data_IF_055020998008
#
_entry.id   IF_055020998008
#
_cell.length_a   1.000
_cell.length_b   1.000
_cell.length_c   1.000
_cell.angle_alpha   90.00
_cell.angle_beta   90.00
_cell.angle_gamma   90.00
#
_symmetry.space_group_name_H-M   'P 1'
#
loop_
_entity.id
_entity.type
_entity.pdbx_description
1 polymer ?
#
# COMPACT_ATOMS: atom_id res chain seq x y z
N UNK A 1 -8.32 17.37 21.40
CA UNK A 1 -8.29 15.01 21.23
C UNK A 1 -8.26 15.23 20.13
N UNK A 2 -7.16 14.36 19.44
CA UNK A 2 -7.24 13.72 18.20
C UNK A 2 -8.30 12.55 18.54
N UNK A 3 -9.54 12.28 17.83
CA UNK A 3 -10.71 11.44 18.28
C UNK A 3 -9.23 10.03 17.12
N UNK A 4 -9.11 9.20 17.69
CA UNK A 4 -8.28 7.98 17.61
C UNK A 4 -9.48 7.25 16.58
N UNK A 5 -8.96 6.53 15.33
CA UNK A 5 -9.90 6.71 14.49
C UNK A 5 -10.65 5.37 14.54
N UNK A 6 -12.09 5.55 14.40
CA UNK A 6 -12.89 4.84 14.64
C UNK A 6 -12.76 3.42 13.78
N UNK A 7 -12.29 3.35 12.75
CA UNK A 7 -12.62 2.29 12.15
C UNK A 7 -10.95 0.80 13.08
N UNK A 8 -9.86 2.16 12.94
CA UNK A 8 -8.85 1.29 14.12
C UNK A 8 -8.96 0.52 15.39
N UNK A 9 -9.89 1.50 15.60
CA UNK A 9 -10.70 1.02 17.21
C UNK A 9 -11.77 -0.41 16.83
N UNK A 10 -12.35 -0.31 16.13
CA UNK A 10 -13.08 -1.45 15.56
C UNK A 10 -11.96 -2.66 15.43
N UNK A 11 -11.19 -2.53 14.30
CA UNK A 11 -10.05 -3.80 14.17
C UNK A 11 -9.58 -3.72 15.02
N UNK A 12 -9.15 -3.02 15.94
CA UNK A 12 -8.57 -4.00 17.20
C UNK A 12 -9.23 -4.73 18.09
N UNK A 13 -10.33 -4.36 18.37
CA UNK A 13 -11.88 -5.54 18.84
C UNK A 13 -11.84 -6.53 17.81
N UNK A 14 -11.71 -6.43 16.55
CA UNK A 14 -11.99 -7.24 15.74
C UNK A 14 -10.87 -8.59 15.67
N UNK A 15 -9.48 -8.01 15.63
CA UNK A 15 -8.49 -8.78 15.10
C UNK A 15 -8.13 -9.67 16.92
N UNK A 16 -8.09 -8.84 18.05
CA UNK A 16 -8.41 -9.96 19.13
C UNK A 16 -9.36 -10.93 19.17
N UNK A 17 -10.40 -10.81 18.85
CA UNK A 17 -11.56 -11.38 18.91
C UNK A 17 -11.18 -12.96 18.06
N UNK A 18 -10.46 -12.41 16.94
CA UNK A 18 -9.88 -13.49 15.48
C UNK A 18 -8.82 -13.61 16.16
N UNK A 19 -7.46 -13.38 17.03
CA UNK A 19 -6.77 -14.26 17.20
C UNK A 19 -7.20 -14.96 18.16
N UNK A 20 -8.15 -14.46 19.10
CA UNK A 20 -8.11 -15.91 20.58
C UNK A 20 -8.77 -16.87 19.97
N UNK A 21 -9.92 -17.08 18.77
CA UNK A 21 -10.74 -17.88 18.40
C UNK A 21 -10.40 -18.59 17.19
N UNK A 22 -9.33 -18.29 16.15
CA UNK A 22 -9.32 -18.84 15.03
C UNK A 22 -8.77 -19.37 14.81
N UNK A 23 -8.25 -20.38 13.88
CA UNK A 23 -7.76 -21.61 13.81
C UNK A 23 -5.98 -21.07 13.40
N UNK A 24 -5.75 -20.29 13.11
CA UNK A 24 -5.35 -19.82 12.47
C UNK A 24 -3.25 -19.03 13.49
N UNK A 25 -3.73 -18.87 14.70
CA UNK A 25 -2.85 -18.92 15.39
C UNK A 25 -2.75 -19.92 16.56
N UNK A 26 -1.53 -20.71 16.83
CA UNK A 26 -1.18 -21.02 17.98
C UNK A 26 -1.15 -20.68 19.46
N UNK A 27 -1.60 -21.61 20.46
CA UNK A 27 -1.80 -21.34 21.45
C UNK A 27 -0.82 -20.28 21.90
N UNK A 28 0.96 -20.46 21.99
CA UNK A 28 1.29 -19.57 22.47
C UNK A 28 1.16 -17.90 21.92
N UNK A 29 0.61 -17.73 20.64
CA UNK A 29 0.59 -16.29 19.86
C UNK A 29 -0.63 -15.61 20.28
N UNK A 30 -1.53 -16.46 21.35
CA UNK A 30 -3.11 -16.50 21.47
C UNK A 30 -2.84 -15.47 22.87
N UNK A 31 -1.57 -15.02 23.46
CA UNK A 31 -1.02 -14.25 24.18
C UNK A 31 -0.85 -13.07 23.85
N UNK A 32 -1.18 -12.24 24.84
CA UNK A 32 -1.28 -10.68 24.31
C UNK A 32 0.50 -10.48 24.31
N UNK A 33 0.81 -9.28 22.97
CA UNK A 33 1.76 -9.31 22.68
C UNK A 33 1.97 -7.65 23.61
N UNK A 34 3.48 -7.66 23.85
CA UNK A 34 3.95 -5.98 24.16
C UNK A 34 3.74 -5.16 23.08
N UNK A 35 3.43 -4.30 22.79
CA UNK A 35 3.74 -2.89 21.81
C UNK A 35 4.03 -1.57 21.95
N UNK A 36 4.80 -0.84 21.97
CA UNK A 36 4.95 0.25 22.29
C UNK A 36 5.21 0.34 24.18
N UNK A 37 5.63 -0.56 25.00
CA UNK A 37 5.89 -0.57 26.20
C UNK A 37 4.37 -1.22 26.97
N UNK A 38 3.52 -1.69 26.19
CA UNK A 38 2.28 -1.69 26.73
C UNK A 38 1.63 -3.29 26.32
N UNK A 39 1.04 -4.13 27.08
CA UNK A 39 0.64 -5.42 26.79
C UNK A 39 -0.78 -4.89 25.83
N UNK A 40 -1.26 -5.83 24.92
CA UNK A 40 -2.04 -5.59 24.03
C UNK A 40 -2.84 -6.58 23.43
N UNK A 41 -4.15 -6.99 23.63
CA UNK A 41 -4.86 -8.29 23.20
C UNK A 41 -4.86 -8.20 21.43
N UNK A 42 -4.75 -7.48 21.18
CA UNK A 42 -4.73 -7.41 19.74
C UNK A 42 -2.73 -7.01 18.74
N UNK A 43 -2.26 -7.54 19.79
CA UNK A 43 -0.63 -7.63 19.47
C UNK A 43 -0.14 -9.38 19.48
N UNK A 44 0.40 -9.18 18.84
CA UNK A 44 0.64 -11.25 19.27
C UNK A 44 2.27 -11.13 19.99
N UNK A 45 2.09 -12.01 21.05
CA UNK A 45 4.02 -12.07 21.59
C UNK A 45 5.25 -11.95 20.41
N UNK A 46 6.15 -11.37 20.34
CA UNK A 46 7.18 -11.15 19.70
C UNK A 46 7.82 -12.03 19.08
N UNK A 47 7.43 -13.64 19.74
CA UNK A 47 8.19 -14.56 19.37
C UNK A 47 7.47 -15.14 18.31
N UNK A 48 6.11 -14.65 17.92
CA UNK A 48 5.19 -14.98 17.54
C UNK A 48 4.98 -14.41 16.28
N UNK A 49 5.63 -13.45 16.21
CA UNK A 49 5.12 -12.37 15.17
C UNK A 49 4.78 -13.08 13.41
N UNK A 50 5.91 -13.99 13.27
CA UNK A 50 5.49 -14.51 11.90
C UNK A 50 4.07 -14.95 11.35
N UNK A 51 3.13 -15.22 12.80
CA UNK A 51 1.78 -15.74 12.61
C UNK A 51 0.85 -14.51 12.24
N UNK A 52 1.60 -13.31 12.47
CA UNK A 52 0.51 -12.51 11.74
C UNK A 52 0.30 -12.13 10.01
N UNK A 53 1.34 -13.21 9.01
CA UNK A 53 0.86 -13.72 8.35
C UNK A 53 -0.15 -14.89 7.99
N UNK A 54 -0.84 -14.84 6.72
CA UNK A 54 -1.46 -16.11 6.51
C UNK A 54 -0.54 -17.59 6.00
N UNK A 55 -1.11 -18.37 7.31
CA UNK A 55 0.04 -19.81 7.04
C UNK A 55 0.59 -20.02 5.86
N UNK A 56 -0.75 -20.28 4.48
CA UNK A 56 -0.48 -20.57 3.40
C UNK A 56 0.91 -20.17 2.80
N UNK A 57 1.12 -18.74 3.08
CA UNK A 57 1.89 -17.56 2.28
C UNK A 57 3.57 -17.25 3.60
N UNK A 58 3.50 -17.54 4.78
CA UNK A 58 3.86 -17.38 5.47
C UNK A 58 5.42 -17.44 5.66
N UNK A 59 6.05 -18.27 5.00
CA UNK A 59 7.49 -18.79 4.70
C UNK A 59 7.83 -18.27 3.69
N UNK A 60 7.25 -18.28 2.46
CA UNK A 60 7.60 -17.56 1.25
C UNK A 60 7.87 -16.53 1.59
N UNK A 61 6.88 -15.52 2.25
CA UNK A 61 6.68 -14.29 2.08
C UNK A 61 8.09 -13.95 3.06
N UNK A 62 8.32 -14.54 3.93
CA UNK A 62 9.60 -14.12 5.20
C UNK A 62 10.72 -14.38 4.21
N UNK A 63 10.67 -15.25 3.47
CA UNK A 63 11.97 -15.60 2.44
C UNK A 63 11.75 -14.66 1.65
N UNK A 64 11.10 -14.27 1.13
CA UNK A 64 10.85 -13.41 -0.04
C UNK A 64 11.71 -12.24 0.50
N UNK A 65 11.18 -11.53 1.57
CA UNK A 65 11.29 -10.15 2.49
C UNK A 65 12.83 -10.40 3.12
N UNK A 66 13.23 -11.71 3.55
CA UNK A 66 14.66 -11.27 3.58
C UNK A 66 15.59 -11.80 2.48
N UNK A 67 15.17 -12.04 1.08
CA UNK A 67 16.41 -12.28 -0.10
C UNK A 67 16.32 -11.12 -0.96
N UNK A 68 15.03 -9.94 -0.43
CA UNK A 68 14.89 -8.35 -1.36
C UNK A 68 15.51 -7.74 0.18
N UNK A 69 16.17 -7.76 0.77
CA UNK A 69 16.49 -7.42 1.98
C UNK A 69 14.98 -5.89 2.36
N UNK A 70 14.17 -6.64 2.53
CA UNK A 70 12.87 -5.43 2.74
C UNK A 70 12.89 -5.46 4.05
N UNK A 71 12.27 -4.24 4.76
CA UNK A 71 12.19 -4.21 6.22
C UNK A 71 10.81 -4.15 6.35
N UNK A 72 10.62 -5.38 7.47
CA UNK A 72 9.13 -4.94 8.05
C UNK A 72 8.85 -3.71 8.98
N UNK A 73 7.78 -3.26 8.39
CA UNK A 73 7.56 -1.88 9.71
C UNK A 73 7.44 -2.14 10.68
N UNK A 74 7.18 -1.85 11.88
CA UNK A 74 7.18 -1.92 13.29
C UNK A 74 7.73 -3.34 13.36
N UNK A 75 8.47 -4.05 12.82
CA UNK A 75 9.03 -5.44 12.80
C UNK A 75 10.55 -5.13 13.75
N UNK A 76 10.55 -6.64 14.32
CA UNK A 76 11.91 -7.13 15.13
C UNK A 76 12.13 -7.93 14.89
N UNK A 77 13.74 -8.10 14.65
CA UNK A 77 14.37 -9.15 14.03
C UNK A 77 14.32 -10.07 13.16
N UNK A 78 13.68 -9.13 12.10
CA UNK A 78 13.53 -9.61 10.52
C UNK A 78 11.90 -10.22 10.52
N UNK A 79 11.59 -10.33 11.58
CA UNK A 79 9.83 -10.47 11.69
C UNK A 79 9.14 -9.44 10.99
N UNK A 80 8.16 -10.03 10.69
CA UNK A 80 6.42 -8.91 10.59
C UNK A 80 6.37 -8.02 12.06
N UNK A 81 5.69 -7.32 12.02
CA UNK A 81 4.73 -6.46 12.81
C UNK A 81 4.43 -7.31 13.62
N UNK A 82 4.10 -7.33 15.58
CA UNK A 82 3.70 -8.06 15.78
C UNK A 82 1.98 -7.63 16.11
N UNK A 83 1.91 -6.28 15.68
CA UNK A 83 0.28 -5.31 15.69
C UNK A 83 -0.70 -6.05 14.49
N UNK A 84 -1.54 -6.41 14.67
CA UNK A 84 -2.94 -7.11 13.70
C UNK A 84 -3.47 -6.08 13.01
N UNK A 85 -3.37 -5.07 13.41
CA UNK A 85 -3.20 -3.71 12.61
C UNK A 85 -2.87 -3.75 11.46
N UNK A 86 -1.37 -3.82 11.42
CA UNK A 86 -0.71 -3.13 10.44
C UNK A 86 -0.50 -3.38 9.08
N UNK A 87 -0.25 -2.15 8.37
CA UNK A 87 -0.98 -1.94 7.05
C UNK A 87 -0.13 -3.15 6.20
N UNK A 88 1.52 -2.65 6.59
CA UNK A 88 2.31 -3.73 5.47
C UNK A 88 1.64 -5.68 5.59
N UNK A 89 1.39 -5.54 6.69
CA UNK A 89 1.55 -7.32 6.71
C UNK A 89 -0.16 -7.54 6.18
N UNK A 90 -1.38 -6.29 6.56
CA UNK A 90 -2.83 -6.76 5.36
C UNK A 90 -2.14 -6.51 4.30
N UNK A 91 -1.19 -5.62 3.35
CA UNK A 91 -0.86 -5.62 2.01
C UNK A 91 -0.13 -6.70 1.36
N UNK A 92 0.40 -7.52 2.56
CA UNK A 92 1.24 -8.99 2.08
C UNK A 92 0.39 -10.14 1.98
N UNK A 93 -0.83 -10.02 3.06
CA UNK A 93 -1.62 -11.01 3.41
C UNK A 93 -2.61 -11.29 2.08
N UNK A 94 -2.84 -9.68 1.84
CA UNK A 94 -4.10 -10.00 0.59
C UNK A 94 -2.96 -10.33 -0.57
N UNK A 95 -2.13 -9.66 -1.10
CA UNK A 95 -1.28 -9.46 -2.50
C UNK A 95 -0.11 -10.75 -2.58
N UNK A 96 0.03 -10.90 -1.50
CA UNK A 96 1.36 -12.19 -1.99
C UNK A 96 0.84 -13.47 -2.01
N UNK A 97 -0.54 -14.13 -1.70
CA UNK A 97 -1.22 -15.15 -2.24
C UNK A 97 -1.49 -15.36 -3.87
N UNK A 98 -1.45 -14.55 -4.66
CA UNK A 98 -0.78 -14.15 -5.80
C UNK A 98 0.46 -13.88 -6.77
N UNK A 99 1.42 -14.05 -5.71
CA UNK A 99 2.95 -13.84 -6.28
C UNK A 99 3.23 -14.99 -7.55
N UNK A 100 2.51 -16.36 -7.49
CA UNK A 100 2.71 -17.55 -8.21
C UNK A 100 1.06 -17.62 -9.07
N UNK A 101 -0.10 -16.78 -9.11
CA UNK A 101 -1.14 -17.10 -10.07
C UNK A 101 -1.75 -16.12 -10.58
N UNK A 102 -0.70 -15.62 -12.09
CA UNK A 102 -1.42 -14.65 -12.88
C UNK A 102 -2.52 -14.71 -13.45
N UNK A 103 -3.13 -15.75 -13.24
CA UNK A 103 -4.77 -16.10 -13.48
C UNK A 103 -5.97 -15.66 -12.52
N UNK A 104 -5.50 -15.78 -11.66
CA UNK A 104 -6.14 -15.18 -10.67
C UNK A 104 -6.04 -13.33 -10.12
N UNK A 105 -4.27 -13.57 -10.21
CA UNK A 105 -4.18 -12.04 -10.15
C UNK A 105 -5.22 -10.95 -11.06
N UNK A 106 -4.68 -11.59 -12.26
CA UNK A 106 -5.89 -10.50 -13.42
C UNK A 106 -6.96 -10.58 -13.36
N UNK A 107 -7.84 -12.12 -13.01
CA UNK A 107 -8.99 -11.87 -12.36
C UNK A 107 -9.30 -10.82 -11.31
N UNK A 108 -8.61 -10.70 -10.58
CA UNK A 108 -8.73 -9.71 -8.96
C UNK A 108 -8.53 -8.03 -9.48
N UNK A 109 -7.55 -8.08 -10.74
CA UNK A 109 -7.17 -6.85 -10.98
C UNK A 109 -7.96 -5.86 -12.08
N UNK A 110 -8.50 -7.32 -13.13
CA UNK A 110 -9.23 -7.10 -14.14
C UNK A 110 -10.67 -5.62 -14.09
N UNK A 111 -11.66 -5.71 -12.79
CA UNK A 111 -12.44 -4.59 -12.20
C UNK A 111 -11.89 -2.95 -12.43
N UNK A 112 -10.19 -3.05 -12.34
CA UNK A 112 -9.62 -2.01 -12.48
C UNK A 112 -8.96 -1.60 -14.15
N UNK A 113 -8.95 -2.39 -14.49
CA UNK A 113 -7.64 -2.96 -15.61
C UNK A 113 -8.03 -3.68 -16.48
N UNK A 114 -9.64 -3.05 -17.09
CA UNK A 114 -10.35 -4.76 -17.96
C UNK A 114 -9.61 -4.80 -19.15
N UNK A 115 -8.40 -4.44 -19.92
CA UNK A 115 -7.64 -4.16 -20.72
C UNK A 115 -6.48 -5.48 -20.93
N UNK A 116 -6.98 -5.87 -19.15
CA UNK A 116 -5.26 -7.34 -19.21
C UNK A 116 -5.61 -8.22 -20.03
N UNK A 117 -4.64 -8.62 -20.71
CA UNK A 117 -4.51 -9.48 -21.93
C UNK A 117 -3.71 -11.24 -20.80
N UNK A 118 -2.45 -10.00 -20.16
CA UNK A 118 -1.70 -11.30 -19.43
C UNK A 118 -0.98 -10.76 -18.00
N UNK A 119 -0.86 -11.19 -17.34
CA UNK A 119 0.20 -11.00 -16.40
C UNK A 119 1.27 -11.30 -16.63
N UNK A 120 2.51 -10.41 -16.28
CA UNK A 120 3.52 -10.65 -16.30
C UNK A 120 4.79 -10.26 -14.92
N UNK A 121 5.68 -11.38 -14.85
CA UNK A 121 6.48 -11.12 -13.70
C UNK A 121 7.40 -10.08 -13.64
N UNK A 122 6.91 -9.34 -12.26
CA UNK A 122 7.74 -8.49 -11.83
C UNK A 122 9.43 -8.66 -11.88
N UNK A 123 9.41 -9.84 -10.86
CA UNK A 123 11.22 -9.76 -10.20
C UNK A 123 11.25 -11.63 -9.95
N UNK A 124 12.14 -11.91 -10.59
CA UNK A 124 12.28 -13.56 -9.62
C UNK A 124 11.23 -14.36 -10.13
N UNK A 125 10.65 -14.05 -11.15
CA UNK A 125 9.25 -15.25 -11.38
C UNK A 125 8.07 -14.92 -10.76
N UNK A 126 8.36 -13.91 -10.26
CA UNK A 126 7.07 -13.62 -9.12
C UNK A 126 6.05 -12.50 -9.62
N UNK A 127 4.80 -12.19 -10.04
CA UNK A 127 3.71 -11.70 -10.34
C UNK A 127 3.49 -10.36 -9.36
N UNK A 128 4.13 -10.41 -8.29
CA UNK A 128 3.38 -9.39 -7.28
C UNK A 128 5.14 -9.14 -6.72
N UNK A 129 5.54 -7.85 -6.64
CA UNK A 129 6.77 -7.63 -5.79
C UNK A 129 6.38 -6.34 -4.66
N UNK A 130 7.38 -6.46 -3.67
CA UNK A 130 6.38 -5.50 -2.27
C UNK A 130 7.57 -4.50 -2.14
N UNK A 131 6.95 -3.53 -1.76
CA UNK A 131 8.26 -2.06 -1.40
C UNK A 131 9.11 -1.86 -2.76
N UNK A 132 8.13 -1.77 -3.76
CA UNK A 132 9.67 -1.65 -5.29
C UNK A 132 9.65 -0.31 -4.89
N UNK A 133 11.44 0.34 -5.29
CA UNK A 133 11.68 1.58 -4.92
C UNK A 133 12.34 2.25 -6.19
N UNK A 134 12.32 1.19 -7.35
CA UNK A 134 12.49 1.37 -8.66
C UNK A 134 13.95 0.73 -8.84
N UNK A 135 14.59 0.39 -10.16
CA UNK A 135 15.38 0.03 -10.40
C UNK A 135 16.83 0.58 -10.43
N UNK A 136 16.30 2.37 -10.42
CA UNK A 136 17.74 3.29 -10.66
C UNK A 136 16.91 4.55 -9.16
N UNK A 137 17.21 5.25 -8.63
CA UNK A 137 17.45 6.15 -7.79
C UNK A 137 16.59 7.22 -8.39
N UNK A 138 15.67 7.41 -8.95
CA UNK A 138 14.43 8.26 -10.04
C UNK A 138 14.53 9.53 -9.24
N UNK A 139 14.14 9.25 -7.37
CA UNK A 139 13.40 10.50 -7.24
C UNK A 139 14.89 11.69 -6.40
N UNK A 140 16.09 10.93 -6.63
CA UNK A 140 17.36 11.48 -6.45
C UNK A 140 17.26 11.77 -4.55
N UNK A 141 16.39 10.70 -3.68
CA UNK A 141 16.22 10.47 -2.54
C UNK A 141 18.00 10.13 -1.97
N UNK A 142 17.95 10.71 -0.47
CA UNK A 142 19.50 10.56 0.22
C UNK A 142 19.64 9.22 0.33
N UNK A 143 20.95 8.34 -0.27
CA UNK A 143 21.10 7.46 -0.07
C UNK A 143 21.81 7.74 1.41
N UNK A 144 21.94 6.71 2.20
CA UNK A 144 22.99 6.17 3.43
C UNK A 144 24.12 5.99 2.97
N UNK A 145 25.13 6.17 4.22
CA UNK A 145 26.66 6.61 4.20
C UNK A 145 27.37 5.06 3.88
N UNK A 146 26.06 4.09 3.63
CA UNK A 146 26.89 2.55 3.50
C UNK A 146 26.37 2.10 2.14
N UNK A 147 25.60 3.34 0.77
CA UNK A 147 25.57 3.59 -0.60
C UNK A 147 24.92 2.69 -0.40
N UNK A 148 23.60 1.77 0.30
CA UNK A 148 22.63 0.80 -0.17
C UNK A 148 21.31 1.94 0.02
N UNK A 149 20.94 1.52 -1.11
CA UNK A 149 19.34 1.39 -1.21
C UNK A 149 18.34 0.68 -0.82
N UNK A 150 17.08 0.69 0.30
CA UNK A 150 16.49 -0.05 1.24
C UNK A 150 15.34 -0.25 1.22
N UNK A 151 14.34 -1.45 0.71
CA UNK A 151 12.95 -1.47 0.33
C UNK A 151 12.39 -1.12 1.76
N UNK A 152 11.01 -0.66 2.23
CA UNK A 152 10.80 -0.13 3.05
C UNK A 152 11.37 0.82 4.26
N UNK A 153 12.06 1.23 3.85
CA UNK A 153 12.86 2.09 4.50
C UNK A 153 13.39 3.39 3.86
N UNK A 154 13.28 4.53 4.47
CA UNK A 154 14.06 5.89 4.14
C UNK A 154 13.62 6.20 2.64
N UNK A 155 13.02 5.59 2.01
CA UNK A 155 13.10 5.58 0.36
C UNK A 155 11.13 5.98 0.00
N UNK A 156 10.93 6.19 -1.19
CA UNK A 156 9.67 6.33 -1.77
C UNK A 156 9.73 4.16 -1.99
N UNK A 157 8.78 4.04 -1.65
CA UNK A 157 8.35 2.49 -2.05
C UNK A 157 7.11 2.58 -2.38
N UNK A 158 6.54 1.52 -3.54
CA UNK A 158 5.49 0.87 -3.60
C UNK A 158 5.04 0.49 -2.70
N UNK A 159 3.89 0.17 -1.60
CA UNK A 159 3.45 -1.07 -1.02
C UNK A 159 4.02 -2.91 -2.30
N UNK A 160 3.19 -2.43 -3.21
CA UNK A 160 3.19 -3.55 -3.90
C UNK A 160 3.79 -3.37 -5.58
N UNK A 161 3.69 -4.02 -6.18
CA UNK A 161 3.84 -3.82 -7.68
C UNK A 161 3.31 -4.90 -8.80
N UNK A 162 2.91 -4.70 -9.80
CA UNK A 162 2.27 -5.75 -10.67
C UNK A 162 2.35 -4.85 -12.21
N UNK A 163 2.54 -6.00 -13.00
CA UNK A 163 2.90 -5.66 -14.74
C UNK A 163 2.29 -6.96 -15.21
N UNK A 164 1.34 -6.46 -16.13
CA UNK A 164 0.88 -6.94 -17.22
C UNK A 164 1.17 -6.20 -18.83
N UNK A 165 0.79 -7.17 -19.58
CA UNK A 165 0.12 -6.63 -20.84
C UNK A 165 -0.85 -6.76 -21.38
N UNK A 166 -1.34 -5.28 -22.03
CA UNK A 166 -2.77 -5.19 -22.34
C UNK A 166 -3.22 -5.59 -23.52
N UNK A 167 -4.36 -5.80 -24.05
CA UNK A 167 -4.96 -5.72 -25.23
C UNK A 167 -4.40 -5.09 -26.75
N UNK A 168 -3.77 -4.10 -26.10
CA UNK A 168 -3.72 -3.31 -27.07
C UNK A 168 -2.08 -3.18 -27.45
N UNK A 169 -1.13 -4.33 -26.55
CA UNK A 169 0.12 -4.55 -27.14
C UNK A 169 1.16 -3.83 -26.21
N UNK A 170 0.45 -2.67 -25.24
CA UNK A 170 1.36 -2.25 -24.25
C UNK A 170 1.66 -2.99 -22.76
N UNK A 171 2.88 -2.55 -22.72
CA UNK A 171 3.11 -2.91 -20.81
C UNK A 171 2.89 -2.07 -20.01
N UNK A 172 1.45 -2.59 -19.07
CA UNK A 172 1.40 -1.55 -18.15
C UNK A 172 2.40 -1.63 -16.63
N UNK A 173 2.46 -1.11 -15.76
CA UNK A 173 2.76 -1.16 -13.97
C UNK A 173 1.65 -0.45 -13.53
N UNK A 174 1.14 -1.23 -12.08
CA UNK A 174 0.15 -0.77 -11.43
C UNK A 174 1.22 -0.83 -10.16
N UNK A 175 1.85 0.41 -9.86
CA UNK A 175 2.40 0.70 -8.25
C UNK A 175 1.21 0.73 -7.63
N UNK A 176 1.17 -0.01 -6.18
CA UNK A 176 0.17 -0.09 -5.46
C UNK A 176 0.62 0.34 -4.47
N UNK A 177 -0.35 1.75 -3.99
CA UNK A 177 -0.37 2.11 -2.83
C UNK A 177 -1.08 1.39 -2.00
N UNK A 178 -0.95 0.56 -0.69
CA UNK A 178 -2.01 0.25 -0.03
C UNK A 178 -2.12 0.84 1.30
N UNK A 179 -3.31 1.06 1.95
CA UNK A 179 -3.97 1.25 3.33
C UNK A 179 -4.99 0.44 4.08
N UNK A 180 -4.70 0.60 5.18
CA UNK A 180 -5.53 -0.16 5.91
C UNK A 180 -6.75 0.78 6.89
N UNK A 181 -5.88 1.48 8.22
CA UNK A 181 -6.40 1.56 9.10
C UNK A 181 -5.35 2.64 9.69
N UNK A 182 -5.01 3.46 8.22
CA UNK A 182 -4.11 4.78 9.17
C UNK A 182 -5.15 5.98 9.06
N UNK A 183 -4.68 6.72 9.95
CA UNK A 183 -5.38 7.99 10.28
C UNK A 183 -4.09 9.08 10.31
N UNK A 184 -4.48 10.33 9.23
CA UNK A 184 -3.60 11.09 9.39
C UNK A 184 -3.78 12.55 9.93
N UNK A 185 -2.72 13.49 10.64
CA UNK A 185 -3.16 14.88 11.08
C UNK A 185 -2.39 15.98 9.73
N UNK A 186 -2.99 16.93 10.38
CA UNK A 186 -2.85 17.98 9.34
C UNK A 186 -1.04 18.63 9.67
N UNK A 187 0.11 18.17 9.94
CA UNK A 187 1.16 18.64 10.27
C UNK A 187 2.18 18.86 8.73
N UNK A 188 2.29 19.68 9.15
CA UNK A 188 3.46 20.06 7.55
C UNK A 188 4.69 19.00 8.03
N UNK A 189 4.97 18.34 6.61
CA UNK A 189 6.31 17.52 6.69
C UNK A 189 7.23 18.10 6.15
N UNK A 190 6.77 19.24 5.42
CA UNK A 190 8.34 20.04 4.66
C UNK A 190 9.70 20.19 5.24
N UNK A 191 9.72 19.97 6.72
CA UNK A 191 10.93 20.20 7.56
C UNK A 191 10.62 19.19 8.61
N UNK A 192 11.54 18.02 8.21
CA UNK A 192 11.79 16.45 8.61
C UNK A 192 12.18 17.07 10.10
N UNK A 193 11.97 16.01 10.96
CA UNK A 193 13.01 16.09 12.55
C UNK A 193 14.08 16.24 12.93
N UNK A 194 14.85 15.77 11.35
CA UNK A 194 16.46 16.11 11.39
C UNK A 194 16.97 17.53 11.01
N UNK A 195 16.05 17.97 10.79
CA UNK A 195 16.01 19.46 9.91
C UNK A 195 16.13 19.70 8.20
N UNK A 196 15.85 18.53 7.79
CA UNK A 196 16.05 18.69 6.48
C UNK A 196 14.44 18.96 5.66
N UNK A 197 14.91 20.06 4.47
CA UNK A 197 14.05 20.42 4.07
C UNK A 197 14.09 19.40 2.54
N UNK A 198 12.47 19.02 3.08
CA UNK A 198 11.77 17.70 1.75
C UNK A 198 11.66 17.92 0.74
N UNK A 199 11.05 19.67 0.66
CA UNK A 199 11.10 19.85 -0.57
C UNK A 199 12.18 20.11 -1.91
N UNK A 200 13.15 20.70 -1.25
CA UNK A 200 14.99 20.50 -1.82
C UNK A 200 14.66 19.09 -3.15
N UNK A 201 14.24 18.22 -2.82
CA UNK A 201 14.54 16.74 -2.78
C UNK A 201 13.36 16.61 -4.02
N UNK A 202 12.11 17.18 -4.04
CA UNK A 202 11.14 16.57 -5.43
C UNK A 202 10.64 17.84 -6.42
N UNK A 203 11.40 19.35 -5.55
CA UNK A 203 11.61 20.28 -6.11
C UNK A 203 12.29 20.25 -8.24
N UNK A 204 13.27 19.94 -7.81
CA UNK A 204 13.92 19.37 -9.74
C UNK A 204 12.98 18.83 -10.24
N UNK A 205 12.14 17.32 -9.66
CA UNK A 205 11.03 16.76 -10.45
C UNK A 205 9.63 18.01 -10.71
N UNK A 206 9.50 18.21 -9.98
CA UNK A 206 8.30 19.05 -9.77
C UNK A 206 8.34 20.57 -10.52
N UNK A 207 9.63 20.97 -10.76
CA UNK A 207 9.80 22.34 -11.91
C UNK A 207 9.85 22.14 -13.63
N UNK A 208 9.91 20.52 -13.60
CA UNK A 208 9.89 19.88 -15.06
C UNK A 208 8.26 20.12 -15.99
N UNK A 209 8.53 20.73 -17.05
CA UNK A 209 7.76 20.56 -18.04
C UNK A 209 6.30 19.23 -17.99
N UNK A 210 7.05 18.24 -17.78
CA UNK A 210 6.37 16.89 -18.01
C UNK A 210 6.11 16.00 -16.86
N UNK A 211 6.25 17.29 -15.83
CA UNK A 211 5.59 16.65 -13.96
C UNK A 211 4.53 16.80 -14.23
N UNK A 212 4.05 14.86 -13.46
CA UNK A 212 2.46 14.62 -13.66
C UNK A 212 1.45 15.17 -12.73
N UNK A 213 1.54 16.48 -12.16
CA UNK A 213 0.97 16.98 -10.96
C UNK A 213 0.69 18.14 -11.93
N UNK A 214 -0.81 18.30 -11.81
CA UNK A 214 -1.36 19.90 -12.09
C UNK A 214 -1.07 21.07 -11.36
N UNK A 215 0.17 21.82 -12.13
CA UNK A 215 0.63 23.20 -11.18
C UNK A 215 -0.81 24.11 -11.10
N UNK A 216 -1.57 24.42 -11.87
CA UNK A 216 -2.11 25.07 -12.45
C UNK A 216 -3.38 25.38 -11.32
N UNK A 217 -4.04 23.68 -10.58
CA UNK A 217 -4.59 23.78 -9.49
C UNK A 217 -3.86 23.74 -8.66
N UNK A 218 -2.21 23.58 -7.99
CA UNK A 218 -1.85 23.63 -6.92
C UNK A 218 -1.77 24.92 -6.47
N UNK A 219 -2.43 25.62 -5.60
CA UNK A 219 -2.06 26.97 -4.60
C UNK A 219 -0.25 26.84 -4.61
N UNK A 220 0.90 26.27 -4.00
CA UNK A 220 1.58 26.25 -3.54
C UNK A 220 2.29 24.71 -3.88
N UNK A 221 3.36 24.50 -3.78
CA UNK A 221 4.37 23.36 -4.11
C UNK A 221 4.22 22.60 -2.48
N UNK A 222 4.10 23.42 -1.42
CA UNK A 222 4.18 23.17 -0.09
C UNK A 222 3.61 22.92 0.48
N UNK A 223 1.64 22.79 -0.18
CA UNK A 223 0.42 22.31 -0.18
C UNK A 223 0.72 20.67 -0.47
N UNK A 224 1.71 19.96 -0.96
CA UNK A 224 1.92 18.28 -1.01
C UNK A 224 2.71 18.05 0.21
N UNK A 225 3.50 18.47 1.19
CA UNK A 225 4.22 18.45 2.16
C UNK A 225 3.12 17.94 3.18
N UNK A 226 2.01 17.36 3.39
CA UNK A 226 0.81 16.90 4.28
C UNK A 226 0.81 15.10 3.95
N UNK A 227 0.70 14.48 5.12
CA UNK A 227 -0.01 13.60 4.77
C UNK A 227 -1.44 13.21 4.61
N UNK A 228 -2.33 12.37 3.50
CA UNK A 228 -1.30 11.57 2.59
C UNK A 228 -0.83 11.88 1.21
N UNK A 229 -1.08 13.11 0.56
CA UNK A 229 -0.97 14.12 0.00
C UNK A 229 0.86 13.77 -0.19
N UNK A 230 1.79 13.81 0.75
CA UNK A 230 3.03 13.63 0.87
C UNK A 230 3.64 12.58 0.27
N UNK A 231 2.82 11.36 0.72
CA UNK A 231 3.38 10.06 -0.30
C UNK A 231 2.37 9.80 -1.33
N UNK A 232 1.26 10.46 -1.68
CA UNK A 232 0.88 10.56 -3.10
C UNK A 232 1.68 11.26 -4.12
N UNK A 233 2.07 12.27 -4.11
CA UNK A 233 2.84 12.91 -4.84
C UNK A 233 4.23 12.00 -5.28
N UNK A 234 4.87 11.23 -3.59
CA UNK A 234 6.21 10.82 -4.12
C UNK A 234 6.06 9.27 -5.13
N UNK A 235 5.05 8.59 -4.57
CA UNK A 235 4.07 7.42 -5.77
C UNK A 235 3.94 8.05 -6.58
N UNK A 236 3.44 9.12 -7.32
CA UNK A 236 3.73 9.46 -8.97
C UNK A 236 4.27 10.16 -9.16
N UNK A 237 5.55 10.50 -8.76
CA UNK A 237 6.88 10.99 -9.28
C UNK A 237 7.87 9.70 -9.48
N UNK A 238 7.21 8.77 -8.88
CA UNK A 238 8.12 7.52 -8.90
C UNK A 238 7.57 6.84 -10.29
N UNK A 239 5.87 6.77 -10.15
CA UNK A 239 5.50 6.48 -11.24
C UNK A 239 5.84 7.05 -12.53
N UNK A 240 5.89 8.11 -12.73
CA UNK A 240 6.27 8.90 -13.78
C UNK A 240 7.90 8.66 -14.25
N UNK A 241 8.63 8.83 -13.28
CA UNK A 241 10.14 8.45 -13.85
C UNK A 241 11.09 7.16 -14.27
N UNK A 242 9.68 5.87 -13.75
CA UNK A 242 9.63 4.74 -13.55
C UNK A 242 9.37 4.67 -15.79
N UNK A 243 7.68 5.24 -15.84
CA UNK A 243 7.42 4.95 -17.28
C UNK A 243 8.43 5.55 -18.42
N UNK A 244 8.92 7.12 -18.19
CA UNK A 244 10.02 7.88 -18.43
C UNK A 244 11.40 7.02 -18.53
N UNK A 245 11.66 6.00 -17.83
CA UNK A 245 12.94 5.42 -18.08
C UNK A 245 12.45 3.95 -18.53
N UNK A 246 11.35 3.54 -19.07
CA UNK A 246 10.87 2.35 -19.89
C UNK A 246 11.43 1.20 -18.62
N UNK A 247 11.64 1.56 -17.27
CA UNK A 247 12.05 0.33 -16.67
C UNK A 247 11.02 -0.98 -16.68
N UNK A 248 11.99 -2.73 -16.62
CA UNK A 248 11.57 -3.37 -17.29
C UNK A 248 10.42 -3.32 -18.63
N UNK A 249 10.93 -2.30 -19.71
CA UNK A 249 10.09 -1.94 -20.81
C UNK A 249 8.71 -1.90 -20.64
N UNK A 250 8.00 -0.70 -19.45
CA UNK A 250 6.71 -0.28 -19.41
C UNK A 250 6.68 1.06 -19.95
N UNK A 251 5.59 0.78 -20.46
CA UNK A 251 5.05 1.65 -21.71
C UNK A 251 3.81 2.62 -20.72
N UNK A 252 3.84 2.76 -19.93
CA UNK A 252 2.60 3.06 -18.73
C UNK A 252 2.95 2.14 -17.59
N UNK A 253 2.72 3.83 -16.57
CA UNK A 253 2.99 3.23 -14.97
C UNK A 253 1.94 4.31 -14.38
N UNK A 254 1.13 3.65 -13.66
CA UNK A 254 0.19 3.92 -12.97
C UNK A 254 0.35 4.19 -11.60
N UNK A 255 -0.26 4.96 -10.30
CA UNK A 255 -0.57 4.68 -8.84
C UNK A 255 -1.87 4.37 -9.30
N UNK A 256 -1.65 2.62 -8.48
CA UNK A 256 -3.13 2.18 -7.74
C UNK A 256 -2.85 2.59 -6.48
N UNK A 257 -4.31 2.94 -5.94
CA UNK A 257 -4.35 3.39 -4.31
C UNK A 257 -5.13 2.54 -3.74
N UNK A 258 -5.51 1.59 -3.09
CA UNK A 258 -6.51 0.67 -2.58
C UNK A 258 -6.59 0.75 -1.15
N UNK A 259 -7.50 1.16 -0.73
CA UNK A 259 -7.74 1.16 0.55
C UNK A 259 -9.37 1.05 1.18
N UNK A 260 -9.51 0.51 2.44
CA UNK A 260 -11.30 0.16 2.82
C UNK A 260 -12.08 1.60 3.06
N UNK A 261 -12.98 0.99 2.26
CA UNK A 261 -14.49 2.02 2.23
C UNK A 261 -14.68 2.31 3.72
N UNK A 262 -14.60 1.49 4.62
CA UNK A 262 -14.12 1.94 6.05
C UNK A 262 -13.59 2.72 6.72
N UNK A 263 -12.55 2.98 6.47
CA UNK A 263 -11.33 4.12 6.88
C UNK A 263 -11.76 5.39 6.08
N UNK A 264 -12.88 5.57 6.97
CA UNK A 264 -13.45 7.34 6.99
C UNK A 264 -12.50 8.23 7.57
N UNK A 265 -11.14 7.53 8.62
CA UNK A 265 -10.43 8.75 8.55
C UNK A 265 -8.73 9.25 7.19
N UNK A 266 -9.14 8.15 7.23
CA UNK A 266 -8.32 8.34 5.30
C UNK A 266 -8.22 9.77 4.64
N UNK A 267 -10.13 9.18 4.46
CA UNK A 267 -10.72 10.32 3.21
C UNK A 267 -10.33 12.35 3.68
N UNK A 268 -9.48 12.15 4.92
CA UNK A 268 -9.57 13.57 5.62
C UNK A 268 -8.57 14.39 4.66
N UNK A 269 -9.02 15.54 4.25
CA UNK A 269 -8.11 16.52 3.77
C UNK A 269 -6.99 17.50 4.52
N UNK A 270 -5.84 16.61 5.06
CA UNK A 270 -5.01 17.30 5.84
C UNK A 270 -4.95 18.49 5.36
N UNK A 271 -4.07 18.87 4.30
CA UNK A 271 -2.81 20.17 3.91
C UNK A 271 -4.17 21.07 3.68
N UNK A 272 -4.27 22.54 4.71
CA UNK A 272 -5.42 23.43 4.31
C UNK A 272 -5.46 23.79 3.18
N UNK A 273 -4.56 24.27 2.17
CA UNK A 273 -4.48 25.26 1.07
C UNK A 273 -5.06 23.85 0.02
N UNK A 274 -5.13 22.91 0.80
CA UNK A 274 -6.13 21.77 -0.79
C UNK A 274 -7.45 21.48 -0.63
N UNK A 275 -7.92 21.92 1.11
CA UNK A 275 -9.23 21.62 0.76
C UNK A 275 -10.30 22.33 0.44
N UNK A 276 -10.10 23.52 -0.64
CA UNK A 276 -10.72 24.19 -1.70
C UNK A 276 -11.17 23.41 -3.27
N UNK A 277 -10.09 22.23 -2.61
CA UNK A 277 -9.69 21.42 -4.27
C UNK A 277 -11.33 20.18 -4.06
N UNK A 278 -11.52 19.50 -2.82
CA UNK A 278 -12.31 18.36 -3.03
C UNK A 278 -12.81 18.02 -1.30
N UNK A 279 -13.52 16.93 -1.32
CA UNK A 279 -13.69 16.61 -0.11
C UNK A 279 -13.11 15.84 0.66
N UNK A 280 -12.29 14.86 -0.56
CA UNK A 280 -11.47 13.57 0.33
C UNK A 280 -10.14 13.75 -0.41
N UNK A 281 -9.28 13.54 0.70
CA UNK A 281 -7.96 13.35 -0.63
C UNK A 281 -7.62 12.72 -1.77
N UNK A 282 -8.75 11.53 -2.09
CA UNK A 282 -8.66 10.88 -3.62
C UNK A 282 -9.66 11.70 -4.67
N UNK A 283 -10.43 12.47 -4.09
CA UNK A 283 -11.02 13.52 -5.10
C UNK A 283 -9.83 14.53 -5.41
N UNK A 284 -9.06 15.05 -4.28
CA UNK A 284 -8.36 16.28 -4.52
C UNK A 284 -7.17 15.68 -5.40
N UNK A 285 -6.80 14.76 -4.97
CA UNK A 285 -5.50 13.99 -5.77
C UNK A 285 -5.81 13.76 -7.49
N UNK A 286 -6.87 12.87 -7.37
CA UNK A 286 -7.56 12.74 -9.00
C UNK A 286 -7.45 14.14 -9.76
N UNK A 287 -7.84 15.34 -9.24
CA UNK A 287 -7.87 16.66 -10.05
C UNK A 287 -6.23 17.43 -10.21
N UNK A 288 -5.03 16.61 -8.90
CA UNK A 288 -4.35 17.27 -9.48
C UNK A 288 -3.22 16.14 -10.17
N UNK A 289 -3.44 14.99 -10.34
CA UNK A 289 -2.79 14.49 -11.27
C UNK A 289 -3.20 14.88 -12.79
N UNK A 290 -2.76 14.98 -13.55
CA UNK A 290 -2.73 15.70 -15.22
C UNK A 290 -3.52 14.71 -16.04
N UNK A 291 -3.05 13.44 -16.38
CA UNK A 291 -3.65 12.32 -16.73
C UNK A 291 -4.39 11.44 -16.27
N UNK A 292 -5.30 11.46 -16.77
CA UNK A 292 -6.60 10.47 -15.43
C UNK A 292 -6.41 9.21 -15.82
N UNK A 293 -5.64 8.27 -16.25
CA UNK A 293 -5.49 7.13 -16.48
C UNK A 293 -3.89 6.90 -16.14
N UNK A 294 -3.73 7.95 -14.99
CA UNK A 294 -2.31 8.10 -13.91
C UNK A 294 -2.15 7.49 -12.54
N UNK A 295 -3.54 7.84 -12.23
CA UNK A 295 -3.87 7.54 -10.75
C UNK A 295 -5.26 7.33 -10.85
N UNK A 296 -5.18 5.66 -10.43
CA UNK A 296 -6.86 5.25 -9.96
C UNK A 296 -6.73 4.88 -8.58
N UNK A 297 -8.08 5.46 -7.62
CA UNK A 297 -8.32 4.67 -6.71
C UNK A 297 -9.69 3.65 -5.95
N UNK A 298 -9.85 2.91 -5.97
CA UNK A 298 -10.53 1.45 -5.55
C UNK A 298 -10.42 1.43 -4.02
N UNK A 299 -11.72 0.81 -3.67
CA UNK A 299 -11.34 0.34 -2.20
C UNK A 299 -11.65 -0.94 -2.22
N UNK A 300 -10.69 -1.69 -1.25
CA UNK A 300 -10.35 -2.73 -0.98
C UNK A 300 -11.25 -3.91 -0.95
N UNK A 301 -12.97 -3.42 -0.88
CA UNK A 301 -14.14 -3.97 -0.38
C UNK A 301 -14.30 -3.98 -2.01
N UNK A 302 -14.56 -3.50 -3.10
CA UNK A 302 -14.72 -3.11 -4.48
C UNK A 302 -13.77 -4.42 -5.24
N UNK A 303 -12.50 -4.41 -4.85
CA UNK A 303 -11.44 -5.20 -5.48
C UNK A 303 -11.19 -6.89 -5.12
N UNK A 304 -11.55 -6.75 -3.46
CA UNK A 304 -11.26 -8.19 -3.15
C UNK A 304 -12.62 -8.69 -2.28
N UNK A 305 -13.97 -8.09 -2.04
CA UNK A 305 -14.90 -8.15 -2.10
C UNK A 305 -16.02 -8.89 -2.59
N UNK A 306 -17.18 -9.67 -2.15
CA UNK A 306 -17.80 -10.40 -2.68
C UNK A 306 -17.73 -11.63 -3.91
N UNK A 307 -18.37 -11.79 -4.41
CA UNK A 307 -18.39 -13.41 -5.92
C UNK A 307 -17.11 -13.85 -6.03
N UNK A 308 -16.02 -12.77 -6.36
CA UNK A 308 -15.05 -12.66 -7.05
C UNK A 308 -13.94 -13.71 -6.12
N UNK A 309 -14.13 -13.54 -4.55
CA UNK A 309 -13.00 -14.36 -3.91
C UNK A 309 -13.66 -15.83 -3.70
N UNK A 310 -14.77 -16.30 -4.21
CA UNK A 310 -15.41 -17.91 -3.99
C UNK A 310 -15.23 -18.48 -5.14
N UNK A 311 -14.92 -17.91 -6.11
CA UNK A 311 -14.35 -18.33 -7.38
C UNK A 311 -12.97 -18.52 -8.21
N UNK A 312 -11.98 -17.71 -7.47
CA UNK A 312 -10.52 -18.31 -7.67
C UNK A 312 -10.35 -19.94 -7.27
N UNK A 313 -10.02 -20.23 -8.58
CA UNK A 313 -9.28 -22.10 -8.44
C UNK A 313 -8.15 -22.04 -7.67
N UNK A 314 -8.36 -23.07 -6.62
CA UNK A 314 -7.11 -23.27 -5.67
C UNK A 314 -6.60 -22.13 -4.38
N UNK A 315 -7.63 -20.96 -4.30
CA UNK A 315 -7.31 -19.92 -3.43
C UNK A 315 -8.41 -20.39 -2.56
N UNK A 316 -9.18 -21.17 -1.88
CA UNK A 316 -10.11 -21.32 -0.92
C UNK A 316 -9.72 -21.10 0.29
N UNK A 317 -8.46 -21.34 0.83
CA UNK A 317 -7.82 -21.19 2.21
C UNK A 317 -7.41 -19.58 2.40
N UNK A 318 -6.82 -18.89 1.61
CA UNK A 318 -7.16 -17.89 1.49
C UNK A 318 -8.09 -16.97 1.57
N UNK A 319 -9.21 -16.93 0.43
CA UNK A 319 -10.76 -16.56 0.63
C UNK A 319 -11.17 -16.78 1.74
N UNK A 320 -11.12 -17.94 2.76
CA UNK A 320 -11.59 -17.91 4.15
C UNK A 320 -10.67 -17.29 5.12
N UNK A 321 -9.36 -17.51 5.23
CA UNK A 321 -8.46 -16.40 6.00
C UNK A 321 -9.17 -15.12 5.94
N UNK A 322 -9.02 -14.06 4.64
CA UNK A 322 -9.18 -13.02 4.19
C UNK A 322 -10.56 -12.73 4.63
N UNK A 323 -11.77 -12.98 4.36
CA UNK A 323 -13.33 -13.23 4.88
C UNK A 323 -12.95 -13.11 6.76
N UNK A 324 -12.44 -14.01 7.34
CA UNK A 324 -12.68 -14.16 8.37
C UNK A 324 -11.54 -13.12 9.54
N UNK A 325 -10.51 -12.97 8.86
CA UNK A 325 -9.78 -11.59 9.16
C UNK A 325 -9.82 -10.02 9.25
N UNK A 326 -10.24 -10.05 8.03
CA UNK A 326 -10.92 -8.86 7.09
C UNK A 326 -11.91 -8.76 6.93
N UNK A 327 -13.06 -9.26 7.82
CA UNK A 327 -14.78 -8.99 7.64
C UNK A 327 -15.64 -8.02 7.10
N UNK A 328 -14.71 -7.01 6.99
CA UNK A 328 -15.09 -5.63 7.00
C UNK A 328 -14.86 -5.82 5.04
N UNK A 329 -14.21 -6.53 4.15
CA UNK A 329 -14.13 -6.62 3.13
C UNK A 329 -15.44 -7.05 2.59
N UNK A 330 -16.13 -8.03 3.08
CA UNK A 330 -17.55 -8.61 2.61
C UNK A 330 -18.39 -7.37 2.76
N UNK A 331 -18.43 -6.64 3.46
CA UNK A 331 -19.35 -5.16 4.03
C UNK A 331 -19.01 -4.30 3.31
N UNK A 332 -19.79 -4.34 1.62
CA UNK A 332 -20.00 -3.73 0.97
C UNK A 332 -20.71 -2.16 1.43
N UNK A 333 -20.06 -1.20 1.96
CA UNK A 333 -21.15 0.08 1.59
C UNK A 333 -20.80 0.32 0.34
N UNK A 334 -22.48 0.19 -0.17
CA UNK A 334 -22.90 0.50 -1.59
C UNK A 334 -22.89 2.27 -1.86
N UNK A 335 -21.84 2.95 -1.31
CA UNK A 335 -21.56 3.89 -1.84
C UNK A 335 -21.49 4.02 -3.09
N UNK A 336 -23.09 4.13 -3.87
CA UNK A 336 -22.84 4.67 -5.46
C UNK A 336 -22.74 6.32 -5.60
N UNK A 337 -21.56 6.61 -6.33
CA UNK A 337 -21.99 7.93 -6.37
C UNK A 337 -20.75 8.48 -7.57
#
# INVERSE_FOLDING_TARGET
>A
MNRMGEFLESEKLHQAKFKASSPYFSNAARADGVYKGKSRPFCLPIECAEENLFPEIRQAALAYFASQGIKWHDGQNGQPSNHLCDSQVCCVNFLFAFSDKPDALASVLRPVFPDIRTMLPVENGQYVAFEWIGEENYLGEKISRNGKRTRGANFTSADAIVMFERIDGKRQIALIEWKYTESYGGASLKIARSGTDRTNIYRPLFRRDDCPINKELLPNFEALFYEPFYQLMRQQLLAHEIERAQELGADIVCVLHIAPDHNADFRRVTSPDLAPLGDTVTDVWKKLVQRRDRFISISTERLFGGWLMGQLPGMRGWSEYINARYAWVQDSTASSS
#
